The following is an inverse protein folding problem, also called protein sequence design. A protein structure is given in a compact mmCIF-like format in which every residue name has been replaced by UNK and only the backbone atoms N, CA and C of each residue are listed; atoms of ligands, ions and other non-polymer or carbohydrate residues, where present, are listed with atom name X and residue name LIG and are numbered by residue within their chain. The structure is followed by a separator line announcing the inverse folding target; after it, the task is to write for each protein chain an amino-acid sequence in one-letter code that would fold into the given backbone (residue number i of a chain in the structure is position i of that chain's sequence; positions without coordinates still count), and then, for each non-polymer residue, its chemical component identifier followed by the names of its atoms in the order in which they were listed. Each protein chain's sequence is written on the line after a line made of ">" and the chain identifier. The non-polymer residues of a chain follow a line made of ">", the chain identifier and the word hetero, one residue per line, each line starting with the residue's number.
data_IF_651704200336
#
_entry.id   IF_651704200336
#
_cell.length_a   1.000
_cell.length_b   1.000
_cell.length_c   1.000
_cell.angle_alpha   90.00
_cell.angle_beta   90.00
_cell.angle_gamma   90.00
#
_symmetry.space_group_name_H-M   'P 1'
#
loop_
_entity.id
_entity.type
_entity.pdbx_description
1 polymer ?
#
# COMPACT_ATOMS: atom_id res chain seq x y z
N UNK A 1 -16.21 18.54 -18.08
CA UNK A 1 -16.79 18.06 -16.50
C UNK A 1 -15.95 17.27 -15.51
N UNK A 2 -15.52 15.74 -16.69
CA UNK A 2 -15.36 14.29 -15.82
C UNK A 2 -13.96 14.33 -14.83
N UNK A 3 -13.08 15.34 -15.05
CA UNK A 3 -11.70 15.60 -14.20
C UNK A 3 -11.96 15.92 -12.82
N UNK A 4 -12.82 17.05 -12.61
CA UNK A 4 -13.25 17.20 -11.32
C UNK A 4 -13.80 16.49 -10.28
N UNK A 5 -14.27 15.84 -11.12
CA UNK A 5 -15.77 14.10 -10.47
C UNK A 5 -14.06 13.23 -9.81
N UNK A 6 -13.62 13.25 -11.13
CA UNK A 6 -12.47 11.81 -10.69
C UNK A 6 -11.73 12.81 -9.38
N UNK A 7 -11.06 13.56 -9.31
CA UNK A 7 -10.40 14.53 -8.02
C UNK A 7 -11.05 14.41 -7.43
N UNK A 8 -11.93 14.54 -6.74
CA UNK A 8 -13.13 14.41 -5.71
C UNK A 8 -13.11 12.83 -5.22
N UNK A 9 -13.58 11.68 -6.11
CA UNK A 9 -13.09 10.25 -5.86
C UNK A 9 -11.91 10.00 -5.50
N UNK A 10 -10.78 10.43 -6.31
CA UNK A 10 -9.58 10.19 -5.77
C UNK A 10 -9.04 10.44 -4.46
N UNK A 11 -9.61 11.84 -4.18
CA UNK A 11 -9.53 12.84 -2.86
C UNK A 11 -10.44 11.44 -1.73
N UNK A 12 -11.54 11.23 -1.65
CA UNK A 12 -12.12 11.13 -1.00
C UNK A 12 -11.30 9.74 -0.55
N UNK A 13 -11.24 8.24 -1.88
CA UNK A 13 -10.47 7.81 -1.10
C UNK A 13 -9.39 7.46 -0.60
N UNK A 14 -8.06 8.75 -1.04
CA UNK A 14 -7.25 8.23 -0.50
C UNK A 14 -7.66 8.94 0.88
N UNK A 15 -8.79 9.87 1.28
CA UNK A 15 -8.48 10.05 2.74
C UNK A 15 -9.51 9.02 3.66
N UNK A 16 -10.63 8.14 3.31
CA UNK A 16 -10.64 6.56 3.53
C UNK A 16 -9.89 5.67 4.06
N UNK A 17 -8.39 5.66 3.10
CA UNK A 17 -7.67 4.74 3.62
C UNK A 17 -6.63 5.42 4.55
N UNK A 18 -6.82 6.66 4.55
CA UNK A 18 -5.87 7.54 5.35
C UNK A 18 -6.50 6.94 7.21
N UNK A 19 -7.63 7.36 6.70
CA UNK A 19 -8.49 7.32 7.89
C UNK A 19 -8.27 5.57 9.07
N UNK A 20 -8.48 4.54 7.46
CA UNK A 20 -8.58 3.06 8.19
C UNK A 20 -7.05 2.83 8.50
N UNK A 21 -6.22 3.62 8.15
CA UNK A 21 -4.75 3.14 8.76
C UNK A 21 -4.46 4.43 10.31
N UNK A 22 -5.38 4.96 10.48
CA UNK A 22 -5.16 6.04 11.94
C UNK A 22 -6.14 5.26 12.58
N UNK A 23 -6.79 4.48 12.07
CA UNK A 23 -7.62 3.62 13.32
C UNK A 23 -7.03 2.23 13.64
N UNK A 24 -6.41 1.87 12.68
CA UNK A 24 -5.45 0.97 12.95
C UNK A 24 -4.36 1.00 13.95
N UNK A 25 -3.68 2.06 13.53
CA UNK A 25 -2.91 2.81 14.46
C UNK A 25 -2.75 2.98 15.58
N UNK A 26 -4.30 3.58 16.02
CA UNK A 26 -4.77 3.91 17.28
C UNK A 26 -5.40 2.49 18.08
N UNK A 27 -5.53 1.46 17.49
CA UNK A 27 -5.95 0.09 17.90
C UNK A 27 -7.29 0.02 18.43
N UNK A 28 -8.27 0.67 17.31
CA UNK A 28 -9.45 1.18 17.22
C UNK A 28 -9.87 -0.40 16.44
N UNK A 29 -9.39 -0.71 15.30
CA UNK A 29 -9.69 -1.29 14.89
C UNK A 29 -8.71 -2.61 14.64
N UNK A 30 -9.02 -3.80 14.82
CA UNK A 30 -8.29 -4.62 14.34
C UNK A 30 -7.43 -5.01 13.14
N UNK A 31 -6.12 -5.55 12.67
CA UNK A 31 -5.50 -5.57 11.31
C UNK A 31 -6.48 -6.13 10.80
N UNK A 32 -6.64 -7.28 11.34
CA UNK A 32 -7.98 -8.67 10.51
C UNK A 32 -9.09 -8.01 9.85
N UNK A 33 -9.44 -7.03 10.74
CA UNK A 33 -11.15 -6.04 10.44
C UNK A 33 -10.26 -4.95 9.36
N UNK A 34 -9.68 -4.56 9.57
CA UNK A 34 -9.06 -3.85 8.54
C UNK A 34 -8.35 -3.91 6.89
N UNK A 35 -8.01 -5.41 7.00
CA UNK A 35 -8.01 -6.36 5.83
C UNK A 35 -9.45 -6.22 4.91
N UNK A 36 -9.95 -6.40 5.61
CA UNK A 36 -11.57 -6.74 4.93
C UNK A 36 -12.15 -4.90 4.57
N UNK A 37 -11.88 -4.14 5.56
CA UNK A 37 -12.53 -2.86 4.65
C UNK A 37 -11.81 -2.08 4.15
N UNK A 38 -10.31 -2.83 3.87
CA UNK A 38 -9.20 -2.09 2.80
C UNK A 38 -9.70 -2.69 1.96
N UNK A 39 -10.47 -4.26 1.33
CA UNK A 39 -10.90 -4.62 0.40
C UNK A 39 -12.00 -3.47 -0.57
N UNK A 40 -12.71 -2.87 0.13
CA UNK A 40 -13.58 -2.04 -0.39
C UNK A 40 -13.31 -0.78 -0.98
N UNK A 41 -11.82 -0.17 -0.68
CA UNK A 41 -11.22 0.68 -1.09
C UNK A 41 -10.08 0.67 -2.45
N UNK A 42 -10.92 1.02 -3.50
CA UNK A 42 -9.81 0.54 -4.92
C UNK A 42 -8.89 1.59 -5.01
N UNK A 43 -7.85 1.37 -3.92
CA UNK A 43 -6.76 2.51 -4.59
C UNK A 43 -6.11 2.33 -6.41
N UNK A 44 -5.97 1.20 -6.69
CA UNK A 44 -4.93 0.88 -7.90
C UNK A 44 -6.19 1.76 -8.78
N UNK A 45 -7.37 1.23 -9.06
CA UNK A 45 -8.68 2.12 -9.90
C UNK A 45 -8.80 3.53 -10.54
N UNK A 46 -8.19 4.02 -8.98
CA UNK A 46 -8.37 5.38 -9.02
C UNK A 46 -7.18 6.29 -9.57
N UNK A 47 -6.00 5.47 -9.88
CA UNK A 47 -4.61 6.00 -10.61
C UNK A 47 -4.75 6.29 -12.13
N UNK A 48 -5.06 4.90 -12.56
CA UNK A 48 -5.52 4.51 -13.76
C UNK A 48 -5.97 5.20 -15.07
N UNK A 49 -7.15 5.78 -14.34
CA UNK A 49 -7.96 6.75 -15.51
C UNK A 49 -7.38 7.26 -16.94
N UNK A 50 -7.48 6.56 -17.69
CA UNK A 50 -7.08 7.55 -19.33
C UNK A 50 -6.97 8.70 -19.28
N UNK A 51 -6.07 9.59 -19.82
CA UNK A 51 -6.14 11.23 -20.09
C UNK A 51 -7.20 11.28 -20.97
N UNK A 52 -8.07 12.22 -20.25
CA UNK A 52 -9.75 12.95 -20.82
C UNK A 52 -8.84 13.18 -22.04
N UNK A 53 -9.89 13.22 -23.10
CA UNK A 53 -9.76 14.66 -24.34
C UNK A 53 -9.88 15.76 -23.84
N UNK A 54 -9.27 16.60 -24.41
CA UNK A 54 -9.24 18.16 -23.84
C UNK A 54 -8.52 18.28 -22.72
N UNK A 55 -7.41 17.33 -21.66
CA UNK A 55 -7.00 17.88 -20.79
C UNK A 55 -6.12 18.87 -20.79
N UNK A 56 -5.49 19.45 -22.13
CA UNK A 56 -4.82 20.49 -22.38
C UNK A 56 -5.83 21.96 -21.99
N UNK A 57 -7.08 21.82 -22.35
CA UNK A 57 -7.91 22.80 -21.73
C UNK A 57 -8.33 22.79 -20.59
N UNK A 58 -7.88 22.26 -20.04
CA UNK A 58 -8.30 23.02 -18.55
C UNK A 58 -7.25 23.91 -17.74
N UNK A 59 -8.25 24.49 -17.08
CA UNK A 59 -7.70 25.61 -16.33
C UNK A 59 -6.17 24.92 -14.99
N UNK A 60 -4.93 26.39 -15.57
CA UNK A 60 -3.90 25.61 -14.58
C UNK A 60 -4.33 25.24 -13.29
N UNK A 61 -5.25 25.98 -12.44
CA UNK A 61 -4.99 25.31 -11.17
C UNK A 61 -5.62 23.93 -11.20
N UNK A 62 -6.41 23.59 -11.79
CA UNK A 62 -7.49 22.70 -11.67
C UNK A 62 -6.20 20.79 -12.35
N UNK A 63 -5.07 21.41 -13.33
CA UNK A 63 -4.48 20.76 -13.48
C UNK A 63 -3.55 20.63 -12.62
N UNK A 64 -3.14 21.67 -11.56
CA UNK A 64 -2.06 21.74 -10.42
C UNK A 64 -2.56 20.78 -9.44
N UNK A 65 -3.91 20.73 -8.77
CA UNK A 65 -4.76 19.52 -8.18
C UNK A 65 -5.12 18.02 -8.48
N UNK A 66 -4.74 17.89 -10.17
CA UNK A 66 -4.92 16.63 -10.35
C UNK A 66 -3.47 16.24 -10.09
N UNK A 67 -2.77 17.16 -10.75
CA UNK A 67 -1.05 16.37 -10.58
C UNK A 67 -0.52 16.33 -8.79
N UNK A 68 -1.08 17.08 -8.23
CA UNK A 68 -1.04 16.77 -6.20
C UNK A 68 -1.56 15.35 -6.60
N UNK A 69 -2.74 15.60 -6.68
CA UNK A 69 -3.81 14.05 -5.81
C UNK A 69 -2.98 12.91 -6.26
N UNK A 70 -2.12 12.87 -7.93
CA UNK A 70 -1.69 11.74 -8.60
C UNK A 70 -0.19 11.84 -8.02
N UNK A 71 0.50 11.91 -7.23
CA UNK A 71 1.63 12.21 -6.85
C UNK A 71 1.25 11.93 -5.20
N UNK A 72 0.37 12.02 -4.33
CA UNK A 72 -0.17 11.85 -3.03
C UNK A 72 -0.82 10.21 -3.08
N UNK A 73 -1.19 9.87 -4.23
CA UNK A 73 -1.76 8.41 -4.42
C UNK A 73 -0.79 7.65 -5.09
N UNK A 74 0.53 7.76 -5.59
CA UNK A 74 1.73 6.91 -6.08
C UNK A 74 2.17 6.68 -4.24
N UNK A 75 2.47 7.87 -3.53
CA UNK A 75 2.91 7.99 -2.07
C UNK A 75 1.87 7.09 -1.10
N UNK A 76 0.54 6.71 -1.40
CA UNK A 76 0.31 5.72 -0.41
C UNK A 76 0.21 4.51 -0.74
N UNK A 77 0.09 4.44 -2.14
CA UNK A 77 0.20 3.10 -3.04
C UNK A 77 1.39 2.75 -2.33
N UNK A 78 2.69 3.36 -2.37
CA UNK A 78 3.79 2.77 -2.08
C UNK A 78 3.70 2.57 -0.55
N UNK A 79 3.38 3.29 0.35
CA UNK A 79 3.34 3.11 1.53
C UNK A 79 1.97 2.14 1.85
N UNK A 80 1.76 1.51 0.96
CA UNK A 80 0.45 0.62 1.41
C UNK A 80 1.39 -0.47 1.12
N UNK A 81 1.95 -1.06 0.32
CA UNK A 81 2.74 -2.29 0.00
C UNK A 81 3.81 -1.97 1.32
N UNK A 82 4.56 -1.30 1.79
CA UNK A 82 5.57 -1.08 2.87
C UNK A 82 4.79 -1.83 4.40
N UNK A 83 3.38 -1.20 4.38
CA UNK A 83 2.99 -1.55 5.50
C UNK A 83 2.21 -2.92 5.34
N UNK A 84 1.81 -3.41 4.38
CA UNK A 84 1.73 -5.12 4.00
C UNK A 84 2.88 -6.04 4.01
N UNK A 85 3.93 -5.53 3.35
CA UNK A 85 5.57 -6.13 3.54
C UNK A 85 5.45 -6.46 5.21
N UNK A 86 5.67 -5.32 5.91
CA UNK A 86 6.12 -5.18 7.43
C UNK A 86 5.59 -5.70 8.19
N UNK A 87 3.69 -6.06 7.90
CA UNK A 87 2.81 -6.86 9.12
C UNK A 87 2.92 -8.36 7.93
N UNK A 88 3.22 -8.89 7.02
CA UNK A 88 3.52 -10.00 5.95
C UNK A 88 4.93 -10.70 7.13
N UNK A 89 6.00 -9.47 7.58
CA UNK A 89 7.08 -10.19 8.66
C UNK A 89 7.15 -10.07 9.56
N UNK A 90 5.77 -9.41 10.56
CA UNK A 90 5.24 -9.64 11.69
C UNK A 90 4.49 -10.86 12.13
N UNK A 91 3.42 -11.09 10.81
CA UNK A 91 3.01 -12.31 11.17
C UNK A 91 3.37 -13.69 10.64
N UNK A 92 4.62 -13.35 9.81
CA UNK A 92 5.34 -14.71 9.04
C UNK A 92 6.22 -15.21 9.52
N UNK A 93 6.69 -14.77 10.94
CA UNK A 93 8.02 -15.13 11.31
C UNK A 93 9.09 -15.51 10.79
N UNK A 94 9.18 -14.31 9.72
CA UNK A 94 10.10 -15.26 8.84
C UNK A 94 11.90 -15.10 9.14
N UNK A 95 11.90 -14.21 9.76
CA UNK A 95 13.48 -14.65 10.32
C UNK A 95 13.50 -15.80 11.38
N UNK A 96 12.36 -16.41 11.70
CA UNK A 96 12.70 -17.69 12.46
C UNK A 96 12.61 -19.07 11.31
N UNK A 97 12.53 -18.54 9.87
CA UNK A 97 12.79 -19.69 8.83
C UNK A 97 14.16 -19.30 8.42
N UNK A 98 14.58 -18.03 8.10
CA UNK A 98 15.89 -18.19 7.75
C UNK A 98 17.08 -18.31 8.62
N UNK A 99 16.79 -18.07 10.07
CA UNK A 99 17.64 -19.09 10.99
C UNK A 99 18.02 -20.61 11.18
N UNK A 100 16.44 -20.63 11.08
CA UNK A 100 16.70 -22.45 10.90
C UNK A 100 17.67 -22.77 9.82
N UNK A 101 17.55 -21.87 8.87
CA UNK A 101 17.91 -22.75 7.82
C UNK A 101 19.17 -22.61 7.70
N UNK A 102 20.01 -21.59 8.04
CA UNK A 102 21.55 -21.40 8.57
C UNK A 102 22.24 -22.25 9.56
N UNK A 103 21.14 -22.33 11.04
CA UNK A 103 21.51 -23.51 11.45
C UNK A 103 20.99 -24.68 11.05
N UNK A 104 20.73 -25.49 9.80
CA UNK A 104 20.54 -26.77 9.38
C UNK A 104 21.83 -26.90 8.34
N UNK A 105 22.19 -25.66 7.90
CA UNK A 105 23.33 -25.56 6.75
C UNK A 105 24.53 -25.85 7.98
N UNK A 106 24.90 -25.49 8.95
CA UNK A 106 26.26 -25.47 9.79
C UNK A 106 26.19 -26.89 10.48
N UNK A 107 24.80 -27.46 10.87
CA UNK A 107 24.70 -28.72 11.55
C UNK A 107 25.11 -29.89 10.03
N UNK A 108 24.80 -29.64 9.47
CA UNK A 108 25.28 -30.25 8.12
C UNK A 108 26.58 -30.53 7.72
N UNK A 109 27.56 -29.48 7.91
CA UNK A 109 28.72 -28.66 7.60
C UNK A 109 29.94 -29.76 8.89
N UNK A 110 29.08 -29.70 9.56
CA UNK A 110 29.70 -29.89 11.12
C UNK A 110 29.69 -31.75 11.40
N UNK A 111 28.17 -32.44 10.87
CA UNK A 111 28.17 -33.32 10.77
C UNK A 111 28.90 -34.11 9.37
N UNK A 112 29.23 -33.70 8.12
CA UNK A 112 30.30 -33.94 7.12
C UNK A 112 31.44 -34.06 7.15
N UNK A 113 32.04 -33.36 8.29
CA UNK A 113 33.23 -33.15 8.83
C UNK A 113 34.01 -34.27 9.71
N UNK A 114 32.97 -34.90 10.39
CA UNK A 114 33.34 -35.90 11.62
C UNK A 114 32.81 -37.43 11.25
N UNK A 115 32.49 -37.55 9.94
CA UNK A 115 33.04 -38.79 9.16
C UNK A 115 33.97 -38.92 8.22
#
# INVERSE_FOLDING_TARGET
>A
ASQSMRLTTRLMQLASWLLLQRAVSSGEITRDDADHEKSRISLDEIGEGQPLAGADVLPDALKGLVSRSLRLHERIVTLDVMIAERDETLLGGEAANEVNTHLDQLQKAFNARRS
#
